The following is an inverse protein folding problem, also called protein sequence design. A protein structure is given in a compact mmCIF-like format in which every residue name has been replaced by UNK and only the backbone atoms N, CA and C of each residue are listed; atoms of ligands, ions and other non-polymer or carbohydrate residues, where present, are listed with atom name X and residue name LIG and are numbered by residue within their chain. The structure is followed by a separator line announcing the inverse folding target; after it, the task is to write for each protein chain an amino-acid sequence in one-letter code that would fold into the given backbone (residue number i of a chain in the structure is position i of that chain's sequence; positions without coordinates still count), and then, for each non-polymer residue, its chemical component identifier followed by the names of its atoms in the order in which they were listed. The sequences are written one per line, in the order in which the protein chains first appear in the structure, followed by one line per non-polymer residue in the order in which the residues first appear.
data_IF_441708975144
#
_entry.id   IF_441708975144
#
_cell.length_a   1.000
_cell.length_b   1.000
_cell.length_c   1.000
_cell.angle_alpha   90.00
_cell.angle_beta   90.00
_cell.angle_gamma   90.00
#
_symmetry.space_group_name_H-M   'P 1'
#
loop_
_entity.id
_entity.type
_entity.pdbx_description
1 polymer ?
#
# COMPACT_ATOMS: atom_id res chain seq x y z
N UNK A 1 -13.43 3.58 11.83
CA UNK A 1 -13.86 4.87 11.53
C UNK A 1 -14.37 4.74 10.16
N UNK A 2 -15.34 4.41 9.37
CA UNK A 2 -15.54 4.54 8.11
C UNK A 2 -16.27 3.64 7.90
N UNK A 3 -17.22 2.80 8.24
CA UNK A 3 -18.33 1.72 7.41
C UNK A 3 -19.19 2.45 7.00
N UNK A 4 -19.68 3.89 7.00
CA UNK A 4 -21.10 4.30 6.62
C UNK A 4 -20.07 4.71 4.88
N UNK A 5 -18.94 5.62 4.91
CA UNK A 5 -18.65 5.87 3.58
C UNK A 5 -17.92 4.06 3.18
N UNK A 6 -17.66 3.34 3.64
CA UNK A 6 -17.16 2.24 3.22
C UNK A 6 -19.16 1.58 2.44
N UNK A 7 -19.61 1.87 3.03
CA UNK A 7 -21.19 0.79 2.81
C UNK A 7 -21.84 1.65 1.59
N UNK A 8 -21.47 3.09 1.55
CA UNK A 8 -22.14 3.76 0.03
C UNK A 8 -20.97 3.11 -1.04
N UNK A 9 -19.35 3.14 -0.92
CA UNK A 9 -19.00 2.77 -2.00
C UNK A 9 -19.13 1.94 -2.54
N UNK A 10 -19.67 0.51 -1.82
CA UNK A 10 -19.89 -0.65 -2.28
C UNK A 10 -21.58 -0.49 -2.65
N UNK A 11 -22.11 0.14 -2.16
CA UNK A 11 -23.55 -0.24 -3.07
C UNK A 11 -23.57 0.68 -4.24
N UNK A 12 -22.62 1.60 -4.42
CA UNK A 12 -22.45 2.44 -5.70
C UNK A 12 -21.52 1.46 -6.74
N UNK A 13 -20.78 0.42 -6.04
CA UNK A 13 -19.82 -0.49 -7.25
C UNK A 13 -21.16 -1.38 -7.74
N UNK A 14 -21.88 -1.89 -6.69
CA UNK A 14 -22.91 -3.11 -7.47
C UNK A 14 -24.00 -2.60 -7.78
N UNK A 15 -24.20 -1.67 -8.51
CA UNK A 15 -24.64 -0.94 -8.91
C UNK A 15 -24.39 -1.19 -10.94
N UNK A 16 -24.69 -1.93 -11.57
CA UNK A 16 -24.55 -2.17 -12.93
C UNK A 16 -24.87 -1.37 -13.74
N UNK A 17 -24.79 -0.20 -13.58
CA UNK A 17 -25.62 0.86 -14.73
C UNK A 17 -23.92 2.29 -14.58
N UNK A 18 -23.47 1.63 -13.42
CA UNK A 18 -21.96 2.45 -13.08
C UNK A 18 -21.52 2.45 -14.30
N UNK A 19 -20.63 4.21 -15.31
CA UNK A 19 -19.90 4.12 -15.25
C UNK A 19 -18.50 3.86 -15.65
N UNK A 20 -17.60 3.11 -15.91
CA UNK A 20 -16.51 2.41 -15.40
C UNK A 20 -15.50 2.82 -15.10
N UNK A 21 -15.44 4.38 -15.70
CA UNK A 21 -14.58 5.35 -14.76
C UNK A 21 -14.47 5.49 -13.36
N UNK A 22 -15.86 5.81 -13.11
CA UNK A 22 -16.28 6.15 -12.16
C UNK A 22 -16.57 4.84 -10.99
N UNK A 23 -16.53 3.85 -11.44
CA UNK A 23 -16.32 2.52 -10.63
C UNK A 23 -14.88 2.45 -10.31
N UNK A 24 -13.63 2.94 -11.33
CA UNK A 24 -12.36 2.65 -11.21
C UNK A 24 -11.97 3.45 -9.77
N UNK A 25 -12.39 4.96 -9.82
CA UNK A 25 -11.99 6.14 -9.06
C UNK A 25 -12.83 5.36 -7.27
N UNK A 26 -14.13 5.01 -7.71
CA UNK A 26 -14.86 4.29 -6.47
C UNK A 26 -14.11 3.09 -5.46
N UNK A 27 -13.32 2.04 -6.28
CA UNK A 27 -12.21 0.90 -6.20
C UNK A 27 -10.87 1.56 -5.80
N UNK A 28 -10.39 2.42 -6.28
CA UNK A 28 -9.30 3.21 -6.02
C UNK A 28 -10.15 4.04 -3.97
N UNK A 29 -10.42 4.65 -3.91
CA UNK A 29 -11.19 5.42 -2.63
C UNK A 29 -11.43 4.09 -1.37
N UNK A 30 -12.24 2.86 -2.35
CA UNK A 30 -12.51 2.22 -0.66
C UNK A 30 -10.64 1.05 -1.09
N UNK A 31 -9.66 0.89 -1.41
CA UNK A 31 -8.80 0.61 -1.29
C UNK A 31 -8.27 1.28 -0.46
N UNK A 32 -7.71 2.66 -0.50
CA UNK A 32 -7.63 3.96 0.22
C UNK A 32 -7.72 3.34 1.95
N UNK A 33 -9.57 3.23 1.91
CA UNK A 33 -9.96 3.31 3.29
C UNK A 33 -9.63 1.97 4.02
N UNK A 34 -9.38 0.93 2.67
CA UNK A 34 -9.23 -0.86 3.71
C UNK A 34 -7.28 -1.16 3.82
N UNK A 35 -6.75 -0.40 2.96
CA UNK A 35 -5.65 -0.68 2.90
C UNK A 35 -4.87 -0.41 4.31
N UNK A 36 -4.10 -1.25 4.65
CA UNK A 36 -3.14 -1.52 6.14
C UNK A 36 -2.10 -1.79 5.49
N UNK A 37 -1.07 -0.98 6.22
CA UNK A 37 0.37 -1.20 5.62
C UNK A 37 0.91 -2.44 6.37
N UNK A 38 1.60 -3.54 5.64
CA UNK A 38 1.80 -5.05 6.04
C UNK A 38 2.94 -4.92 6.73
N UNK A 39 4.15 -3.52 5.98
CA UNK A 39 4.94 -3.44 6.95
C UNK A 39 5.27 -2.01 6.65
N UNK A 40 6.58 -1.32 7.07
CA UNK A 40 6.84 0.15 7.40
C UNK A 40 8.44 0.31 7.04
N UNK A 41 9.11 0.96 6.07
CA UNK A 41 10.32 0.86 5.86
C UNK A 41 10.71 2.17 6.06
N UNK A 42 12.27 2.81 6.93
CA UNK A 42 12.52 3.45 6.88
C UNK A 42 13.79 3.87 5.48
N UNK A 43 13.65 4.48 5.10
CA UNK A 43 14.19 4.97 4.15
C UNK A 43 15.16 5.88 3.62
N UNK A 44 16.46 5.74 3.12
CA UNK A 44 17.49 6.97 3.46
C UNK A 44 17.14 7.41 1.90
N UNK A 45 17.57 8.35 1.50
CA UNK A 45 17.49 9.46 0.52
C UNK A 45 18.81 9.06 -0.88
N UNK A 46 19.90 8.23 -0.33
CA UNK A 46 20.74 7.80 -1.13
C UNK A 46 20.40 6.30 -1.14
N UNK A 47 19.63 5.39 -0.58
CA UNK A 47 18.79 4.00 -1.22
C UNK A 47 19.73 3.00 -0.70
N UNK A 48 20.80 2.99 0.10
CA UNK A 48 22.22 1.78 -0.04
C UNK A 48 21.43 1.01 1.72
N UNK A 49 20.80 1.42 2.63
CA UNK A 49 20.52 1.05 3.77
C UNK A 49 19.22 1.19 3.86
N UNK A 50 18.01 0.97 3.39
CA UNK A 50 16.56 0.44 3.69
C UNK A 50 16.79 -0.08 4.92
N UNK A 51 15.75 -0.07 6.32
CA UNK A 51 15.39 -0.72 7.24
C UNK A 51 13.98 -1.20 7.36
N UNK A 52 13.25 -2.49 7.47
CA UNK A 52 12.21 -3.16 7.26
C UNK A 52 11.64 -2.72 9.06
N UNK A 53 10.19 -3.02 9.07
CA UNK A 53 9.58 -3.07 10.63
C UNK A 53 8.30 -3.65 10.12
N UNK A 54 7.87 -4.38 11.22
CA UNK A 54 6.76 -5.01 11.25
C UNK A 54 5.42 -3.61 11.74
N UNK A 55 6.00 -3.00 12.66
CA UNK A 55 5.18 -1.93 13.49
C UNK A 55 6.08 -0.52 12.92
N UNK A 56 4.69 0.41 12.76
CA UNK A 56 4.92 1.57 12.20
C UNK A 56 6.17 2.66 13.62
N UNK A 57 5.27 1.76 15.01
CA UNK A 57 5.96 2.87 16.04
C UNK A 57 7.43 2.16 16.11
N UNK A 58 7.84 0.81 16.09
CA UNK A 58 9.43 0.64 15.83
C UNK A 58 9.91 1.09 14.31
N UNK A 59 9.49 1.27 13.75
CA UNK A 59 10.03 1.91 12.57
C UNK A 59 10.15 4.00 13.02
N UNK A 60 9.02 4.58 13.70
CA UNK A 60 9.24 5.79 14.13
C UNK A 60 10.70 5.87 15.46
N UNK A 61 10.48 4.94 16.17
CA UNK A 61 11.15 5.01 17.34
C UNK A 61 12.43 4.43 16.97
N UNK A 62 12.74 3.52 15.68
CA UNK A 62 14.00 3.49 15.33
C UNK A 62 14.89 5.05 14.49
N UNK A 63 13.87 6.09 13.87
CA UNK A 63 14.12 6.97 13.03
C UNK A 63 14.57 8.28 14.41
N UNK A 64 13.97 8.34 15.92
CA UNK A 64 14.34 9.16 16.63
C UNK A 64 15.59 8.69 17.15
N UNK A 65 16.03 7.32 17.02
CA UNK A 65 16.78 6.86 17.76
C UNK A 65 18.44 7.16 16.94
N UNK A 66 18.37 6.65 15.44
CA UNK A 66 19.22 6.19 14.93
C UNK A 66 19.24 6.80 13.55
N UNK A 67 18.15 7.86 13.23
CA UNK A 67 17.62 8.12 12.28
C UNK A 67 18.50 9.47 11.87
N UNK A 68 19.03 9.93 10.28
CA UNK A 68 19.55 10.51 9.88
C UNK A 68 18.21 11.76 9.89
N UNK A 69 18.68 12.93 9.08
CA UNK A 69 17.84 14.57 8.86
C UNK A 69 16.88 14.18 8.20
N UNK A 70 17.29 13.37 7.02
CA UNK A 70 16.60 12.87 5.73
C UNK A 70 15.63 11.40 5.44
N UNK A 71 15.85 11.02 6.15
CA UNK A 71 15.42 9.05 6.61
C UNK A 71 14.01 9.59 6.83
N UNK A 72 13.26 8.90 5.99
CA UNK A 72 11.47 8.97 6.04
C UNK A 72 11.02 7.54 6.71
N UNK A 73 9.95 7.40 6.91
CA UNK A 73 9.07 6.28 6.92
C UNK A 73 7.66 6.38 5.88
N UNK A 74 8.52 5.40 5.05
CA UNK A 74 7.41 4.37 4.13
C UNK A 74 6.65 3.17 4.16
N UNK A 75 5.05 3.28 4.17
CA UNK A 75 4.29 2.53 4.43
C UNK A 75 4.97 1.49 3.30
N UNK A 76 4.30 0.22 3.22
CA UNK A 76 4.75 -1.13 2.58
C UNK A 76 3.68 -1.78 2.69
N UNK A 77 2.70 -2.12 1.41
CA UNK A 77 1.39 -2.15 1.13
C UNK A 77 2.11 -3.59 0.70
N UNK A 78 1.03 -4.62 1.11
CA UNK A 78 1.21 -5.84 -0.14
C UNK A 78 0.11 -5.51 -1.22
N UNK A 79 0.97 -6.03 -2.32
CA UNK A 79 0.37 -5.76 -3.75
C UNK A 79 -0.59 -7.64 -3.76
N UNK A 80 -1.77 -7.07 -4.02
CA UNK A 80 -2.96 -8.28 -4.69
C UNK A 80 -2.41 -7.89 -5.98
N UNK A 81 -2.15 -9.41 -6.93
CA UNK A 81 -2.08 -9.50 -8.15
C UNK A 81 -3.64 -10.35 -8.34
N UNK A 82 -4.59 -9.42 -8.82
CA UNK A 82 -5.69 -10.08 -9.12
C UNK A 82 -5.30 -10.22 -11.10
N UNK A 83 -5.34 -11.75 -10.56
CA UNK A 83 -5.99 -11.98 -11.88
C UNK A 83 -6.70 -11.88 -12.61
N UNK A 84 -7.24 -11.32 -13.47
CA UNK A 84 -8.88 -10.73 -13.93
C UNK A 84 -9.10 -11.91 -14.27
N UNK A 85 -8.35 -12.99 -15.37
CA UNK A 85 -8.43 -14.36 -16.58
C UNK A 85 -8.68 -15.91 -15.50
N UNK A 86 -7.94 -15.34 -14.76
CA UNK A 86 -7.71 -17.01 -13.78
C UNK A 86 -8.59 -17.28 -13.05
N UNK A 87 -9.09 -15.76 -12.40
CA UNK A 87 -9.82 -16.03 -10.65
C UNK A 87 -8.82 -16.30 -9.65
N UNK A 88 -7.30 -16.79 -9.58
CA UNK A 88 -6.41 -16.96 -8.47
C UNK A 88 -5.91 -15.78 -8.46
N UNK A 89 -5.80 -15.44 -7.25
CA UNK A 89 -5.55 -14.28 -6.17
C UNK A 89 -3.91 -15.23 -5.85
N UNK A 90 -3.10 -14.28 -6.54
CA UNK A 90 -1.58 -14.23 -5.94
C UNK A 90 -0.67 -13.02 -5.53
N UNK A 91 -0.10 -13.30 -4.73
CA UNK A 91 0.37 -12.17 -3.46
C UNK A 91 1.75 -11.64 -4.09
N UNK A 92 2.17 -10.68 -4.46
CA UNK A 92 3.59 -10.31 -4.92
C UNK A 92 3.66 -8.90 -3.64
N UNK A 93 5.07 -9.32 -3.34
CA UNK A 93 5.60 -8.41 -2.45
C UNK A 93 6.12 -6.79 -3.49
N UNK A 94 5.76 -5.60 -3.61
CA UNK A 94 6.52 -4.72 -4.07
C UNK A 94 7.56 -4.11 -3.08
N UNK A 95 8.80 -4.74 -3.27
CA UNK A 95 9.75 -4.25 -3.54
C UNK A 95 10.32 -3.68 -4.26
N UNK A 96 10.91 -2.40 -4.48
CA UNK A 96 11.65 -1.95 -5.42
C UNK A 96 12.71 -3.44 -5.72
N UNK A 97 12.78 -3.61 -7.26
CA UNK A 97 14.15 -4.52 -7.35
C UNK A 97 15.30 -3.70 -7.61
N UNK A 98 16.09 -3.57 -7.39
CA UNK A 98 17.94 -3.78 -7.14
C UNK A 98 17.54 -4.05 -8.71
N UNK A 99 18.19 -2.71 -9.16
CA UNK A 99 18.17 -2.54 -10.83
C UNK A 99 19.54 -4.09 -11.13
N UNK A 100 19.37 -4.89 -11.81
CA UNK A 100 20.65 -5.46 -12.17
C UNK A 100 20.91 -4.90 -13.42
N UNK A 101 22.32 -4.69 -12.66
CA UNK A 101 23.33 -3.77 -13.67
C UNK A 101 23.97 -5.63 -14.72
N UNK A 102 23.69 -4.73 -15.88
CA UNK A 102 23.92 -5.51 -17.01
C UNK A 102 24.62 -3.97 -18.02
#
# INVERSE_FOLDING_TARGET
MNTRLLSYIDTFLYHSSTEPLQQLVYIIAKLCLITAPAAWVVKRPTGKDDRLFTSQEEALAFLEKQGHSDDYVAPLFTTVKVDMSAGEIRHLLLTPLPDEED
#
